data_IF_839080854254
#
_entry.id   IF_839080854254
#
_cell.length_a   1.000
_cell.length_b   1.000
_cell.length_c   1.000
_cell.angle_alpha   90.00
_cell.angle_beta   90.00
_cell.angle_gamma   90.00
#
_symmetry.space_group_name_H-M   'P 1'
#
loop_
_entity.id
_entity.type
_entity.pdbx_description
1 polymer ?
#
# COMPACT_ATOMS: atom_id res chain seq x y z
N UNK A 1 16.67 5.81 -20.66
CA UNK A 1 16.07 6.58 -19.11
C UNK A 1 14.84 6.38 -19.25
N UNK A 2 14.27 5.35 -17.71
CA UNK A 2 13.18 5.20 -17.18
C UNK A 2 12.85 6.27 -16.76
N UNK A 3 11.11 6.54 -17.05
CA UNK A 3 10.57 7.70 -16.52
C UNK A 3 9.55 7.04 -15.66
N UNK A 4 10.10 7.46 -14.03
CA UNK A 4 8.50 7.04 -13.08
C UNK A 4 7.95 8.48 -13.02
N UNK A 5 7.07 7.97 -13.13
CA UNK A 5 5.96 8.90 -12.66
C UNK A 5 5.40 9.66 -11.70
N UNK A 6 5.73 11.04 -10.82
CA UNK A 6 5.13 11.05 -9.59
C UNK A 6 3.91 11.55 -9.73
N UNK A 7 2.86 10.46 -9.41
CA UNK A 7 1.68 11.32 -9.16
C UNK A 7 1.60 12.70 -8.26
N UNK A 8 1.14 14.00 -8.79
CA UNK A 8 0.71 14.75 -7.55
C UNK A 8 -0.68 14.54 -6.54
N UNK A 9 -0.07 13.68 -5.72
CA UNK A 9 -0.83 13.34 -4.74
C UNK A 9 -1.15 14.45 -3.68
N UNK A 10 -2.40 15.43 -3.68
CA UNK A 10 -2.78 16.31 -2.23
C UNK A 10 -3.92 15.41 -1.73
N UNK A 11 -4.00 14.10 -0.72
CA UNK A 11 -5.01 13.43 -0.48
C UNK A 11 -4.48 12.49 0.47
N UNK A 12 -5.31 11.66 1.17
CA UNK A 12 -4.66 10.46 2.11
C UNK A 12 -5.14 9.37 1.46
N UNK A 13 -4.09 9.20 0.58
CA UNK A 13 -3.83 7.76 -0.34
C UNK A 13 -4.16 6.55 0.34
N UNK A 14 -4.36 6.51 1.16
CA UNK A 14 -4.79 4.79 1.91
C UNK A 14 -6.35 4.48 1.52
N UNK A 15 -7.33 6.13 1.58
CA UNK A 15 -8.72 5.67 1.50
C UNK A 15 -9.08 5.83 -0.44
N UNK A 16 -8.33 6.67 -0.63
CA UNK A 16 -8.14 6.86 -2.45
C UNK A 16 -8.42 5.13 -3.06
N UNK A 17 -7.68 4.36 -2.86
CA UNK A 17 -7.46 3.22 -3.12
C UNK A 17 -8.83 2.64 -2.60
N UNK A 18 -9.14 2.18 -1.83
CA UNK A 18 -10.64 1.46 -1.40
C UNK A 18 -11.56 1.94 -2.32
N UNK A 19 -11.93 3.15 -2.34
CA UNK A 19 -13.19 3.94 -3.33
C UNK A 19 -12.59 3.42 -4.58
N UNK A 20 -11.56 3.81 -5.47
CA UNK A 20 -11.21 3.86 -6.84
C UNK A 20 -11.32 2.50 -7.25
N UNK A 21 -10.91 1.29 -6.63
CA UNK A 21 -11.14 0.31 -6.59
C UNK A 21 -12.95 -0.58 -6.41
N UNK A 22 -13.36 -0.19 -5.76
CA UNK A 22 -15.04 -0.12 -5.86
C UNK A 22 -16.09 -0.03 -6.81
N UNK A 23 -15.46 1.54 -7.64
CA UNK A 23 -15.97 2.31 -8.49
C UNK A 23 -15.22 1.47 -9.50
N UNK A 24 -14.01 0.70 -10.12
CA UNK A 24 -13.18 -0.03 -11.04
C UNK A 24 -14.37 -1.03 -11.44
N UNK A 25 -14.44 -1.97 -9.99
CA UNK A 25 -15.50 -3.80 -9.98
C UNK A 25 -16.64 -3.02 -10.14
N UNK A 26 -17.78 -1.58 -9.64
CA UNK A 26 -18.97 -1.77 -10.26
C UNK A 26 -18.94 -1.00 -11.92
N UNK A 27 -18.13 -0.52 -12.44
CA UNK A 27 -18.15 0.14 -14.08
C UNK A 27 -17.48 -1.22 -14.70
N UNK A 28 -16.60 -2.18 -14.12
CA UNK A 28 -16.04 -3.14 -14.93
C UNK A 28 -17.76 -4.39 -15.01
N UNK A 29 -18.72 -4.61 -14.39
CA UNK A 29 -19.05 -5.39 -13.73
C UNK A 29 -20.28 -4.93 -14.64
N UNK A 30 -20.59 -3.74 -14.71
CA UNK A 30 -22.05 -2.79 -15.41
C UNK A 30 -21.09 -2.92 -16.79
N UNK A 31 -20.46 -2.88 -17.16
CA UNK A 31 -19.77 -3.11 -18.31
C UNK A 31 -19.42 -4.66 -19.12
N UNK A 32 -19.70 -5.91 -18.24
CA UNK A 32 -19.66 -6.95 -18.25
C UNK A 32 -21.25 -7.60 -18.63
N UNK A 33 -22.55 -6.60 -18.14
CA UNK A 33 -23.55 -7.18 -17.96
C UNK A 33 -24.34 -6.25 -19.28
N UNK A 34 -23.62 -5.63 -19.77
CA UNK A 34 -23.84 -4.82 -21.16
C UNK A 34 -25.59 -3.79 -20.84
N UNK A 35 -24.85 -3.08 -19.54
CA UNK A 35 -25.80 -2.19 -19.04
C UNK A 35 -25.58 -0.75 -19.76
N UNK A 36 -26.87 0.03 -20.27
CA UNK A 36 -26.81 1.05 -20.77
C UNK A 36 -26.20 2.37 -19.40
N UNK A 37 -25.78 3.76 -20.12
CA UNK A 37 -24.63 4.53 -19.75
C UNK A 37 -25.68 5.09 -18.31
N UNK A 38 -26.73 5.21 -18.38
CA UNK A 38 -28.36 5.46 -17.48
C UNK A 38 -28.12 4.71 -16.50
N UNK A 39 -27.65 3.19 -16.71
CA UNK A 39 -28.27 2.42 -15.54
C UNK A 39 -26.56 2.32 -14.70
N UNK A 40 -25.75 2.93 -15.31
CA UNK A 40 -24.18 3.32 -14.51
C UNK A 40 -23.84 3.86 -13.75
N UNK A 41 -24.67 5.11 -14.59
CA UNK A 41 -24.85 6.34 -13.54
C UNK A 41 -25.25 6.23 -11.95
N UNK A 42 -26.55 5.56 -12.22
CA UNK A 42 -27.55 5.18 -10.80
C UNK A 42 -26.32 4.01 -9.98
N UNK A 43 -26.18 3.21 -10.54
CA UNK A 43 -25.00 1.96 -9.94
C UNK A 43 -23.86 2.81 -8.91
N UNK A 44 -23.17 3.73 -9.38
CA UNK A 44 -22.08 4.24 -9.00
C UNK A 44 -22.27 4.96 -7.58
N UNK A 45 -23.84 5.18 -7.18
CA UNK A 45 -23.72 5.95 -5.93
C UNK A 45 -23.87 4.79 -4.58
N UNK A 46 -24.03 3.63 -5.16
CA UNK A 46 -24.25 2.48 -4.69
C UNK A 46 -22.75 2.17 -3.37
N UNK A 47 -21.62 1.75 -4.35
CA UNK A 47 -19.95 1.62 -3.98
C UNK A 47 -19.82 2.83 -3.03
N UNK A 48 -20.18 4.26 -3.09
CA UNK A 48 -19.93 5.11 -2.26
C UNK A 48 -19.94 4.83 -0.88
N UNK A 49 -21.54 4.51 -0.81
CA UNK A 49 -21.95 4.26 0.66
C UNK A 49 -21.76 3.11 1.14
N UNK A 50 -21.30 1.88 0.73
CA UNK A 50 -20.47 0.83 1.25
C UNK A 50 -19.16 0.09 1.65
N UNK A 51 -18.44 1.47 0.62
CA UNK A 51 -17.09 1.38 0.93
C UNK A 51 -16.98 2.54 2.06
N UNK A 52 -17.04 1.66 3.01
CA UNK A 52 -16.29 2.55 4.41
C UNK A 52 -15.05 1.59 5.08
N UNK A 53 -14.42 2.40 5.54
CA UNK A 53 -12.94 1.39 5.96
C UNK A 53 -12.50 2.66 6.46
N UNK A 54 -11.69 2.86 7.88
CA UNK A 54 -11.11 3.23 8.75
C UNK A 54 -9.64 2.86 8.79
N UNK A 55 -8.39 3.49 8.20
CA UNK A 55 -7.19 3.81 8.22
C UNK A 55 -6.61 3.28 9.21
N UNK A 56 -7.13 3.81 10.45
CA UNK A 56 -6.84 2.87 11.57
C UNK A 56 -6.74 1.96 11.93
N UNK A 57 -7.48 1.06 11.02
CA UNK A 57 -7.19 -0.68 11.19
C UNK A 57 -5.53 -1.03 10.51
N UNK A 58 -5.47 -0.21 10.03
CA UNK A 58 -4.30 -0.88 8.85
C UNK A 58 -2.95 -0.09 10.10
N UNK A 59 -3.01 1.14 10.44
CA UNK A 59 -2.27 1.57 11.17
C UNK A 59 -1.67 0.76 12.59
N UNK A 60 -2.90 0.28 13.03
CA UNK A 60 -2.93 -0.68 14.15
C UNK A 60 -2.43 -2.23 13.69
N UNK A 61 -1.85 -2.80 12.60
CA UNK A 61 -1.54 -3.95 11.84
C UNK A 61 -2.56 -4.90 12.07
N UNK A 62 -3.68 -4.37 11.75
CA UNK A 62 -4.90 -5.27 11.92
C UNK A 62 -5.03 -6.04 10.08
N UNK A 63 -6.06 -7.15 10.02
CA UNK A 63 -5.82 -7.70 8.59
C UNK A 63 -6.69 -6.65 7.59
N UNK A 64 -5.74 -6.45 6.09
CA UNK A 64 -6.29 -6.04 5.32
C UNK A 64 -6.89 -6.87 4.40
N UNK A 65 -7.07 -8.02 4.42
CA UNK A 65 -8.10 -8.84 3.93
C UNK A 65 -10.05 -8.35 3.51
N UNK A 66 -10.34 -7.85 4.98
CA UNK A 66 -11.62 -8.05 4.66
C UNK A 66 -12.07 -6.57 3.63
N UNK A 67 -10.99 -5.38 3.62
CA UNK A 67 -11.07 -4.35 2.54
C UNK A 67 -11.02 -4.58 1.56
N UNK A 68 -10.87 -5.35 0.87
CA UNK A 68 -10.35 -5.13 -0.91
C UNK A 68 -11.48 -6.22 -1.24
N UNK A 69 -12.86 -7.35 0.05
CA UNK A 69 -13.71 -7.88 -0.40
C UNK A 69 -14.84 -6.87 -0.40
N UNK A 70 -14.95 -5.82 0.42
CA UNK A 70 -15.96 -5.38 0.59
C UNK A 70 -16.25 -4.23 -0.28
N UNK A 71 -15.04 -3.97 -0.92
CA UNK A 71 -15.23 -3.36 -2.16
C UNK A 71 -15.89 -3.69 -3.24
N UNK A 72 -15.23 -5.40 -3.82
CA UNK A 72 -15.86 -6.22 -4.23
C UNK A 72 -17.45 -6.20 -4.59
N UNK A 73 -17.46 -6.90 -3.13
CA UNK A 73 -19.34 -6.97 -2.80
C UNK A 73 -20.07 -6.17 -3.21
N UNK A 74 -19.79 -4.40 -2.66
CA UNK A 74 -20.36 -3.84 -3.00
C UNK A 74 -20.54 -3.37 -4.50
N UNK A 75 -19.52 -3.24 -5.62
CA UNK A 75 -19.87 -3.68 -7.05
C UNK A 75 -21.24 -4.33 -7.17
N UNK A 76 -21.07 -5.64 -6.64
CA UNK A 76 -22.12 -6.89 -7.13
C UNK A 76 -23.90 -6.18 -6.51
N UNK A 77 -23.42 -5.62 -5.38
CA UNK A 77 -24.89 -5.44 -5.15
C UNK A 77 -25.27 -4.07 -5.46
N UNK A 78 -24.56 -2.91 -5.73
CA UNK A 78 -24.79 -2.18 -6.69
C UNK A 78 -25.68 -2.05 -7.93
N UNK A 79 -24.55 -3.40 -8.81
CA UNK A 79 -25.15 -3.74 -10.12
C UNK A 79 -26.58 -4.43 -10.16
N UNK A 80 -26.53 -5.21 -8.62
CA UNK A 80 -27.80 -5.96 -8.31
C UNK A 80 -29.05 -5.07 -9.01
N UNK A 81 -28.92 -4.06 -7.46
CA UNK A 81 -30.33 -3.11 -7.27
C UNK A 81 -29.99 -1.96 -8.99
N UNK A 82 -29.41 -1.98 -9.24
CA UNK A 82 -29.45 -1.65 -10.63
C UNK A 82 -30.26 -2.38 -11.51
N UNK A 83 -30.42 -3.96 -11.32
CA UNK A 83 -31.05 -4.55 -12.20
C UNK A 83 -32.53 -4.64 -11.75
N UNK A 84 -32.50 -4.71 -10.21
CA UNK A 84 -34.11 -4.46 -10.02
C UNK A 84 -34.84 -2.89 -10.22
N UNK A 85 -34.30 -1.95 -10.58
CA UNK A 85 -35.30 -0.97 -11.06
C UNK A 85 -34.58 0.08 -9.67
N UNK A 86 -33.96 -0.38 -9.27
CA UNK A 86 -33.59 0.98 -8.04
C UNK A 86 -32.36 2.09 -8.58
N UNK A 87 -33.06 3.16 -7.91
CA UNK A 87 -32.47 4.43 -8.66
C UNK A 87 -31.38 4.84 -7.44
N UNK A 88 -29.89 5.43 -8.05
CA UNK A 88 -29.29 6.12 -6.82
C UNK A 88 -28.88 7.45 -7.27
N UNK A 89 -28.37 8.05 -5.93
CA UNK A 89 -27.74 9.26 -6.46
C UNK A 89 -27.08 10.00 -7.52
N UNK A 90 -27.74 10.70 -8.18
CA UNK A 90 -26.25 11.26 -9.48
C UNK A 90 -25.74 12.13 -8.91
N UNK A 91 -24.44 12.49 -9.48
CA UNK A 91 -23.36 13.29 -9.45
C UNK A 91 -22.53 12.78 -8.45
N UNK A 92 -22.36 11.36 -7.60
CA UNK A 92 -21.98 10.72 -6.90
C UNK A 92 -20.23 11.36 -6.81
N UNK A 93 -19.51 11.34 -7.78
CA UNK A 93 -18.51 12.26 -7.70
C UNK A 93 -18.04 13.64 -7.53
N UNK A 94 -19.20 14.35 -8.09
CA UNK A 94 -18.49 15.65 -8.03
C UNK A 94 -19.70 16.84 -7.65
N UNK A 95 -20.69 16.34 -7.52
CA UNK A 95 -21.63 16.87 -7.10
C UNK A 95 -21.47 17.53 -5.44
N UNK A 96 -22.76 17.86 -5.10
CA UNK A 96 -22.38 19.33 -3.58
C UNK A 96 -21.55 18.42 -2.39
N UNK A 97 -22.27 17.20 -2.61
CA UNK A 97 -21.92 16.22 -1.51
C UNK A 97 -21.30 15.10 -1.99
N UNK A 98 -20.75 15.36 -3.17
CA UNK A 98 -19.95 14.15 -4.14
C UNK A 98 -18.19 13.77 -3.03
N UNK A 99 -17.96 12.73 -3.42
CA UNK A 99 -16.77 11.92 -3.43
C UNK A 99 -15.32 13.26 -3.23
N UNK A 100 -15.36 13.47 -4.18
CA UNK A 100 -14.06 14.53 -4.39
C UNK A 100 -14.31 15.77 -3.51
N UNK A 101 -15.33 16.48 -3.33
CA UNK A 101 -15.51 17.13 -2.06
C UNK A 101 -15.37 16.75 -0.76
N UNK A 102 -15.78 15.76 -0.50
CA UNK A 102 -16.00 15.08 0.60
C UNK A 102 -14.99 14.38 1.54
N UNK A 103 -14.04 13.86 0.71
CA UNK A 103 -12.70 12.99 0.53
C UNK A 103 -11.34 13.86 0.17
N UNK A 104 -11.76 14.48 -1.10
CA UNK A 104 -10.23 15.27 -1.30
C UNK A 104 -10.26 16.55 -0.56
N UNK A 105 -9.00 16.97 -0.41
CA UNK A 105 -8.78 18.59 -0.09
C UNK A 105 -8.45 19.79 -1.29
N UNK A 106 -8.30 19.44 -2.20
CA UNK A 106 -8.42 19.98 -3.44
C UNK A 106 -8.14 18.94 -4.65
N UNK A 107 -9.16 18.81 -5.69
CA UNK A 107 -9.26 18.11 -6.67
C UNK A 107 -9.08 18.99 -8.16
N UNK A 108 -8.82 18.00 -9.21
CA UNK A 108 -8.50 18.78 -10.67
C UNK A 108 -9.63 17.30 -11.18
N UNK A 109 -10.90 17.69 -11.69
CA UNK A 109 -11.98 16.69 -12.21
C UNK A 109 -11.66 16.52 -13.91
N UNK A 110 -10.58 17.25 -14.38
CA UNK A 110 -10.35 17.01 -15.43
C UNK A 110 -9.26 15.72 -15.96
N UNK A 111 -8.56 15.52 -14.46
CA UNK A 111 -7.28 14.61 -13.89
C UNK A 111 -7.89 13.13 -14.04
N UNK A 112 -9.64 13.19 -13.89
CA UNK A 112 -9.93 11.97 -14.32
C UNK A 112 -10.52 11.03 -15.14
N UNK A 113 -10.67 11.79 -16.34
CA UNK A 113 -10.59 11.75 -17.80
C UNK A 113 -9.74 11.90 -18.61
N UNK A 114 -8.31 12.56 -18.39
CA UNK A 114 -7.52 13.17 -19.30
C UNK A 114 -7.13 11.27 -19.32
N UNK A 115 -6.73 10.77 -20.73
CA UNK A 115 -6.48 10.17 -21.67
C UNK A 115 -7.22 8.37 -21.26
N UNK A 116 -8.79 9.02 -20.67
CA UNK A 116 -9.66 7.84 -20.98
C UNK A 116 -9.68 7.10 -22.72
N UNK A 117 -9.81 6.41 -23.08
CA UNK A 117 -9.74 5.16 -23.76
C UNK A 117 -8.66 4.97 -24.80
N UNK A 118 -7.23 6.06 -24.47
CA UNK A 118 -5.93 5.97 -25.26
C UNK A 118 -5.26 5.54 -23.94
N UNK A 119 -4.68 5.87 -21.98
CA UNK A 119 -4.27 5.14 -21.38
C UNK A 119 -4.78 4.35 -20.52
N UNK A 120 -4.02 3.30 -20.62
CA UNK A 120 -4.83 1.92 -19.97
C UNK A 120 -3.79 1.50 -18.54
N UNK A 121 -4.43 2.11 -17.33
CA UNK A 121 -3.51 1.97 -16.34
C UNK A 121 -3.63 1.02 -16.17
N UNK A 122 -3.77 -0.24 -15.94
CA UNK A 122 -3.73 -1.77 -15.65
C UNK A 122 -2.07 -2.09 -16.97
N UNK A 123 -1.72 -1.36 -17.53
CA UNK A 123 -0.46 -1.57 -18.18
C UNK A 123 0.54 -0.88 -17.13
N UNK A 124 0.14 -0.14 -16.36
CA UNK A 124 1.13 0.64 -15.18
C UNK A 124 1.33 -0.07 -13.81
N UNK A 125 0.50 -1.37 -13.63
CA UNK A 125 0.49 -2.31 -12.66
C UNK A 125 1.96 -2.42 -12.06
N UNK A 126 2.27 -2.60 -10.60
CA UNK A 126 4.12 -2.85 -10.25
C UNK A 126 2.99 -4.01 -9.55
N UNK A 127 4.41 -5.29 -9.97
CA UNK A 127 4.37 -6.63 -9.33
C UNK A 127 5.06 -6.15 -7.88
N UNK A 128 4.89 -6.97 -6.77
CA UNK A 128 5.30 -6.86 -5.32
C UNK A 128 6.43 -7.54 -5.58
N UNK A 129 7.51 -7.69 -5.40
CA UNK A 129 9.10 -8.51 -4.95
C UNK A 129 8.42 -8.56 -3.75
N UNK A 130 8.42 -8.30 -3.20
CA UNK A 130 8.08 -8.72 -1.29
C UNK A 130 6.84 -9.02 -0.66
N UNK A 131 6.20 -9.67 0.10
CA UNK A 131 5.05 -10.12 0.66
C UNK A 131 4.79 -8.87 1.55
N UNK A 132 5.00 -7.99 1.48
CA UNK A 132 5.17 -6.77 2.71
C UNK A 132 4.32 -5.01 1.93
N UNK A 133 4.29 -4.13 3.06
CA UNK A 133 4.04 -2.89 2.85
C UNK A 133 4.88 -2.14 2.00
N UNK A 134 4.57 -1.28 0.29
CA UNK A 134 5.12 -0.98 -0.57
C UNK A 134 6.22 -0.06 -0.12
N UNK A 135 5.77 0.53 1.05
CA UNK A 135 7.30 1.48 1.76
C UNK A 135 8.56 0.85 2.04
N UNK A 136 8.19 -0.49 1.97
CA UNK A 136 9.45 -0.98 2.28
C UNK A 136 10.32 -1.36 1.55
N UNK A 137 9.98 -2.05 0.45
CA UNK A 137 10.48 -2.32 -0.92
C UNK A 137 11.69 -1.76 -1.12
N UNK A 138 11.48 -0.27 -1.43
CA UNK A 138 13.32 0.22 -1.43
C UNK A 138 14.32 0.23 -0.78
N UNK A 139 14.12 -0.42 0.79
CA UNK A 139 14.86 -0.62 1.83
C UNK A 139 15.30 -2.14 1.70
N UNK A 140 14.42 -2.97 1.74
CA UNK A 140 14.75 -4.38 1.26
C UNK A 140 15.39 -3.96 -0.23
N UNK A 141 14.83 -4.17 -1.12
CA UNK A 141 16.08 -4.20 -2.11
C UNK A 141 17.60 -3.70 -1.99
N UNK A 142 17.44 -2.80 -1.30
CA UNK A 142 18.92 -1.96 -1.29
C UNK A 142 19.81 -3.34 -0.24
N UNK A 143 19.19 -3.77 1.00
CA UNK A 143 19.51 -4.99 1.69
C UNK A 143 20.39 -6.37 1.06
N UNK A 144 19.28 -6.44 0.06
CA UNK A 144 19.20 -7.71 -0.32
C UNK A 144 20.34 -7.16 -1.39
N UNK A 145 20.75 -6.38 -2.17
CA UNK A 145 22.00 -6.27 -3.01
C UNK A 145 23.18 -6.11 -2.39
N UNK A 146 22.87 -5.33 -1.21
CA UNK A 146 24.79 -5.15 -0.03
C UNK A 146 24.99 -5.68 0.45
N UNK A 147 23.87 -6.53 1.19
CA UNK A 147 24.43 -7.67 2.17
C UNK A 147 24.19 -9.00 1.78
N UNK A 148 22.83 -9.43 1.25
CA UNK A 148 21.95 -10.89 1.02
C UNK A 148 23.29 -11.49 -0.29
N UNK A 149 22.87 -10.46 -1.34
CA UNK A 149 23.80 -10.68 -2.55
C UNK A 149 25.11 -10.57 -2.43
N UNK A 150 25.70 -10.13 -1.72
CA UNK A 150 27.28 -9.68 -1.01
C UNK A 150 27.70 -10.90 -0.36
N UNK A 151 26.91 -11.77 0.53
CA UNK A 151 27.45 -12.93 1.26
C UNK A 151 27.22 -12.62 2.13
N UNK A 152 27.45 -11.55 3.15
CA UNK A 152 27.74 -10.79 4.19
C UNK A 152 26.62 -11.77 5.06
N UNK A 153 27.88 -12.17 6.20
CA UNK A 153 26.91 -13.39 7.65
C UNK A 153 26.40 -12.41 8.49
N UNK A 154 25.11 -12.30 9.00
CA UNK A 154 24.15 -11.51 9.58
C UNK A 154 25.00 -11.49 10.84
N UNK A 155 25.55 -12.09 11.41
CA UNK A 155 26.58 -12.31 12.96
C UNK A 155 27.77 -10.86 12.49
N UNK A 156 28.10 -10.41 11.11
CA UNK A 156 29.34 -9.33 11.07
C UNK A 156 28.57 -8.18 11.42
N UNK A 157 27.17 -7.75 11.10
CA UNK A 157 26.63 -7.02 10.91
C UNK A 157 26.66 -5.96 12.49
N UNK A 158 27.01 -5.14 12.85
CA UNK A 158 26.58 -4.59 14.62
C UNK A 158 25.53 -3.31 14.18
N UNK A 159 25.14 -2.84 13.13
CA UNK A 159 23.48 -2.13 13.19
C UNK A 159 23.55 -1.58 11.60
N UNK A 160 22.75 -0.88 11.04
CA UNK A 160 21.47 -0.83 9.90
C UNK A 160 21.15 0.51 10.41
N UNK A 161 21.39 1.69 9.59
CA UNK A 161 20.72 2.75 9.70
C UNK A 161 20.30 3.28 7.95
N UNK A 162 19.16 2.92 8.14
CA UNK A 162 18.42 3.69 6.64
C UNK A 162 17.50 5.41 6.90
N UNK A 163 18.12 5.84 5.63
CA UNK A 163 17.68 7.11 5.63
C UNK A 163 16.35 7.54 4.51
N UNK A 164 15.64 7.49 4.88
CA UNK A 164 14.18 7.68 4.00
C UNK A 164 13.10 8.62 4.44
N UNK A 165 11.93 8.83 3.36
CA UNK A 165 10.85 10.29 3.38
C UNK A 165 10.49 9.92 4.87
N UNK A 166 9.74 11.30 4.95
CA UNK A 166 8.78 11.05 5.88
C UNK A 166 7.38 10.13 6.17
N UNK A 167 6.76 9.80 4.91
CA UNK A 167 6.13 8.55 4.70
C UNK A 167 6.45 7.41 4.99
N UNK A 168 7.68 7.26 4.37
CA UNK A 168 7.92 5.76 4.56
C UNK A 168 8.48 5.53 6.26
N UNK A 169 8.88 6.32 7.04
CA UNK A 169 9.31 6.41 8.80
C UNK A 169 7.80 6.26 8.94
N UNK A 170 7.26 7.06 8.82
CA UNK A 170 5.31 6.47 9.39
C UNK A 170 5.07 5.09 9.25
N UNK A 171 5.10 4.50 7.87
CA UNK A 171 4.22 3.95 7.84
C UNK A 171 4.88 2.20 8.00
N UNK A 172 6.20 2.04 8.13
CA UNK A 172 7.03 0.98 8.29
C UNK A 172 8.50 0.83 9.22
N UNK A 173 8.18 2.09 9.92
CA UNK A 173 9.08 2.02 11.65
C UNK A 173 8.37 1.30 12.76
N UNK A 174 8.17 0.07 12.52
CA UNK A 174 7.47 -0.45 13.77
C UNK A 174 8.33 -1.16 14.32
N UNK A 175 8.66 -1.06 15.81
CA UNK A 175 9.87 -1.65 16.31
C UNK A 175 9.10 -3.25 16.29
N UNK A 176 10.24 -4.18 16.43
CA UNK A 176 10.18 -5.61 16.24
C UNK A 176 10.02 -6.35 17.86
N UNK A 177 8.59 -6.95 18.25
CA UNK A 177 8.74 -7.44 19.13
C UNK A 177 7.85 -8.77 19.73
N UNK A 178 7.97 -9.43 20.24
CA UNK A 178 7.45 -10.75 20.73
C UNK A 178 6.09 -10.68 20.59
N UNK A 179 5.32 -11.99 19.36
CA UNK A 179 3.86 -11.75 19.83
C UNK A 179 2.77 -10.75 18.62
N UNK A 180 3.64 -10.74 18.09
CA UNK A 180 3.82 -9.80 16.75
C UNK A 180 2.54 -10.24 15.45
N UNK A 181 1.12 -10.02 15.16
CA UNK A 181 0.59 -10.59 14.31
C UNK A 181 1.32 -10.64 13.09
N UNK A 182 1.17 -11.59 12.24
CA UNK A 182 1.48 -11.37 10.48
C UNK A 182 1.20 -10.31 9.95
N UNK A 183 -0.11 -9.64 9.92
CA UNK A 183 -0.20 -7.95 9.70
C UNK A 183 1.31 -7.26 9.49
N UNK A 184 1.10 -7.08 11.73
CA UNK A 184 1.93 -6.32 11.80
C UNK A 184 3.47 -6.06 11.77
N UNK A 185 4.12 -7.21 11.10
CA UNK A 185 5.07 -7.74 11.01
C UNK A 185 5.42 -7.36 9.57
N UNK A 186 4.36 -7.29 8.67
CA UNK A 186 4.67 -6.86 6.68
C UNK A 186 4.49 -5.39 7.21
N UNK A 187 4.57 -4.75 8.14
CA UNK A 187 4.96 -3.34 8.14
C UNK A 187 5.33 -2.58 9.42
N UNK A 188 6.73 -4.08 9.53
CA UNK A 188 7.68 -3.66 10.41
C UNK A 188 9.08 -3.87 9.86
N UNK A 189 9.66 -2.36 8.96
CA UNK A 189 11.36 -2.60 8.22
C UNK A 189 11.98 -3.21 9.19
N UNK A 190 12.43 -2.85 10.62
CA UNK A 190 13.33 -4.05 11.26
C UNK A 190 13.10 -4.99 11.32
N UNK A 191 12.09 -6.06 11.89
CA UNK A 191 11.53 -7.29 11.22
C UNK A 191 12.20 -7.63 10.00
N UNK A 192 11.40 -7.08 8.87
CA UNK A 192 11.75 -7.61 7.75
C UNK A 192 12.99 -7.57 6.94
N UNK A 193 13.86 -6.55 7.39
CA UNK A 193 15.31 -6.35 7.24
C UNK A 193 15.95 -7.36 7.52
N UNK A 194 15.74 -7.58 9.05
CA UNK A 194 16.74 -8.74 9.17
C UNK A 194 16.06 -10.36 8.97
N UNK A 195 14.94 -10.26 9.09
CA UNK A 195 14.37 -11.65 7.91
C UNK A 195 15.17 -12.23 7.21
N UNK A 196 14.64 -11.05 6.06
CA UNK A 196 15.41 -10.64 4.85
C UNK A 196 16.99 -11.44 4.90
N UNK A 197 17.76 -10.62 5.92
CA UNK A 197 19.40 -11.25 6.05
C UNK A 197 19.66 -12.43 6.24
N UNK A 198 18.86 -12.72 7.33
CA UNK A 198 18.95 -14.51 8.02
C UNK A 198 18.16 -15.47 7.13
N UNK A 199 17.45 -15.29 6.07
CA UNK A 199 16.60 -16.15 5.39
C UNK A 199 17.17 -16.29 3.80
N UNK A 200 17.89 -14.76 3.43
CA UNK A 200 18.08 -14.48 1.80
C UNK A 200 17.15 -13.72 1.08
N UNK A 201 15.72 -14.45 1.30
CA UNK A 201 14.15 -14.07 0.88
C UNK A 201 13.39 -13.80 1.92
N UNK A 202 12.18 -13.28 1.31
CA UNK A 202 11.18 -12.56 1.99
C UNK A 202 9.89 -13.52 1.56
N UNK A 203 9.28 -14.36 1.61
CA UNK A 203 8.15 -15.66 1.40
C UNK A 203 6.82 -15.28 2.70
N UNK A 204 5.59 -15.56 1.71
CA UNK A 204 4.48 -15.88 2.76
C UNK A 204 4.84 -16.88 4.03
N UNK A 205 6.38 -17.74 4.01
CA UNK A 205 6.86 -18.35 4.93
C UNK A 205 7.78 -17.48 6.52
N UNK A 206 7.93 -16.65 5.87
CA UNK A 206 8.64 -15.57 6.56
C UNK A 206 7.42 -14.99 7.64
N UNK A 207 6.10 -14.98 7.41
CA UNK A 207 4.84 -14.87 8.79
C UNK A 207 4.48 -16.25 9.20
N UNK A 208 4.89 -16.86 8.89
CA UNK A 208 4.30 -18.13 10.06
C UNK A 208 4.54 -17.64 11.63
N UNK A 209 3.77 -18.23 12.57
CA UNK A 209 4.21 -17.95 13.83
C UNK A 209 5.32 -18.50 14.29
N UNK A 210 6.34 -19.13 14.01
CA UNK A 210 7.34 -19.67 13.99
C UNK A 210 8.27 -18.94 13.66
N UNK A 211 8.70 -18.26 12.88
CA UNK A 211 9.53 -17.44 12.17
C UNK A 211 8.99 -15.87 12.65
N UNK A 212 8.29 -15.84 13.22
CA UNK A 212 7.85 -14.38 13.93
C UNK A 212 8.54 -14.28 15.26
N UNK A 213 8.30 -15.97 15.97
CA UNK A 213 8.86 -15.86 17.47
C UNK A 213 10.42 -15.97 17.44
N UNK A 214 11.44 -16.46 16.37
CA UNK A 214 12.58 -16.69 16.48
C UNK A 214 13.69 -15.80 17.03
N UNK A 215 14.30 -15.96 18.54
CA UNK A 215 14.82 -15.03 18.99
C UNK A 215 15.81 -14.66 18.48
N UNK A 216 16.35 -14.76 17.65
CA UNK A 216 17.76 -14.42 16.82
C UNK A 216 17.34 -12.97 15.77
N UNK A 217 16.40 -13.27 15.05
CA UNK A 217 15.85 -12.09 14.58
C UNK A 217 15.16 -10.64 15.34
N UNK A 218 14.27 -11.43 16.03
CA UNK A 218 14.01 -10.63 16.81
C UNK A 218 14.97 -9.29 18.01
N UNK A 219 16.06 -10.32 18.80
CA UNK A 219 17.24 -9.84 19.38
C UNK A 219 17.51 -8.64 18.03
N UNK A 220 17.55 -8.58 17.25
CA UNK A 220 18.68 -7.94 16.46
C UNK A 220 17.50 -6.70 15.79
N UNK A 221 16.10 -6.49 16.33
CA UNK A 221 15.22 -5.29 15.88
C UNK A 221 16.01 -4.16 16.23
N UNK A 222 16.43 -3.66 17.36
CA UNK A 222 17.01 -3.01 17.85
C UNK A 222 18.21 -1.89 16.90
N UNK A 223 18.93 -2.90 16.50
CA UNK A 223 20.07 -3.28 15.73
C UNK A 223 19.57 -1.96 14.20
N UNK A 224 18.47 -2.12 14.27
CA UNK A 224 17.96 -1.17 12.75
C UNK A 224 17.60 0.02 13.55
N UNK A 225 17.67 1.03 12.49
CA UNK A 225 17.18 2.18 12.40
C UNK A 225 17.08 2.93 11.05
N UNK A 226 15.34 3.54 11.35
CA UNK A 226 15.20 4.28 10.24
C UNK A 226 14.99 5.75 10.71
N UNK A 227 15.73 6.93 9.73
CA UNK A 227 16.00 8.47 9.90
C UNK A 227 15.37 8.84 9.14
N UNK A 228 14.57 9.93 9.25
CA UNK A 228 13.83 11.06 8.22
C UNK A 228 14.65 11.50 7.30
N UNK A 229 14.98 11.99 5.92
CA UNK A 229 15.34 12.37 5.19
C UNK A 229 14.27 13.80 4.99
N UNK A 230 15.26 14.48 4.14
CA UNK A 230 15.20 16.41 3.75
C UNK A 230 14.24 15.94 2.94
N UNK A 231 12.99 15.20 2.28
CA UNK A 231 12.59 15.26 1.58
C UNK A 231 11.25 15.78 1.67
N UNK A 232 10.63 17.14 1.32
CA UNK A 232 9.05 17.67 1.29
C UNK A 232 8.02 16.85 1.13
N UNK A 233 8.38 16.19 -0.01
CA UNK A 233 6.93 15.33 -0.78
C UNK A 233 6.50 14.50 0.13
N UNK A 234 5.45 14.70 0.80
CA UNK A 234 4.43 14.35 1.76
C UNK A 234 4.26 12.48 1.19
N UNK A 235 4.77 12.74 -0.07
CA UNK A 235 3.59 11.16 -0.79
C UNK A 235 4.68 10.05 -1.66
N UNK A 236 5.93 10.82 -1.40
CA UNK A 236 7.16 10.21 -1.69
C UNK A 236 7.29 8.65 -1.01
N UNK A 237 7.17 7.86 -1.80
CA UNK A 237 7.59 6.69 -1.67
C UNK A 237 8.82 6.08 -1.96
N UNK A 238 8.85 6.42 -3.32
CA UNK A 238 10.43 5.93 -4.32
C UNK A 238 11.11 6.71 -3.08
N UNK A 239 12.13 5.96 -2.82
CA UNK A 239 13.77 6.68 -2.10
C UNK A 239 14.77 7.29 -3.20
N UNK A 240 14.15 8.49 -3.18
CA UNK A 240 15.64 9.36 -4.60
C UNK A 240 16.83 9.40 -4.01
N UNK A 241 16.69 9.62 -2.74
CA UNK A 241 18.30 8.76 -2.01
C UNK A 241 17.43 8.40 -0.42
N UNK A 242 18.21 6.65 -0.39
CA UNK A 242 18.60 6.41 0.87
C UNK A 242 19.92 5.79 0.96
N UNK A 243 20.49 6.69 2.28
CA UNK A 243 21.60 6.20 2.80
C UNK A 243 21.50 4.63 3.42
N UNK A 244 22.01 3.76 3.32
CA UNK A 244 22.27 2.58 3.86
C UNK A 244 23.50 2.49 5.01
N UNK A 245 23.78 2.74 5.94
CA UNK A 245 25.21 2.45 6.57
C UNK A 245 24.89 1.09 7.37
N UNK A 246 26.26 0.54 6.95
CA UNK A 246 26.33 -0.63 7.97
C UNK A 246 27.58 -0.70 8.64
N UNK A 247 27.67 -0.81 10.02
CA UNK A 247 28.85 -0.71 10.93
C UNK A 247 28.80 -1.84 10.97
N UNK A 248 30.16 -2.89 10.49
CA UNK A 248 30.47 -3.81 11.01
C UNK A 248 30.63 -4.21 12.24
N UNK A 249 30.51 -5.17 13.22
CA UNK A 249 31.29 -6.17 14.33
C UNK A 249 32.98 -5.95 14.04
N UNK A 250 33.69 -5.79 15.43
CA UNK A 250 35.07 -6.06 15.49
C UNK A 250 34.95 -7.65 15.93
N UNK A 251 35.67 -8.53 14.75
CA UNK A 251 35.48 -9.80 14.94
C UNK A 251 36.90 -10.29 16.35
#
# INVERSE_FOLDING_TARGET
MRHVWVWPRRGDAVLQARYGGAYGAAASLARLRARRVMSIKTEWGWPFLRCQGQCNRIWKGGSHGPSGRSGGESAVTANDFGAAGFTGPHDVIEGPFGFLRLIEKAYDANQLTAGLGHTFAIAQLSHKPYPSGRASHGALEVLKNIVVDAGIPPSSIASISLSAPRLIHRLVSRPSHPGMSANYARLSLPYLAWRLIFDGELSGESFTQAKLSESDVLARGGDFSLIVNEVSDPNALGPRRSKCSLRMGRC
#
